data_IF_615915180989
#
_entry.id   IF_615915180989
#
_cell.length_a   1.000
_cell.length_b   1.000
_cell.length_c   1.000
_cell.angle_alpha   90.00
_cell.angle_beta   90.00
_cell.angle_gamma   90.00
#
_symmetry.space_group_name_H-M   'P 1'
#
loop_
_entity.id
_entity.type
_entity.pdbx_description
1 polymer ?
#
# COMPACT_ATOMS: atom_id res chain seq x y z
N UNK A 1 -30.94 -43.67 -44.56
CA UNK A 1 -31.35 -42.37 -43.69
C UNK A 1 -30.85 -41.99 -42.68
N UNK A 2 -29.50 -41.44 -42.57
CA UNK A 2 -28.82 -41.56 -40.84
C UNK A 2 -29.09 -40.28 -40.65
N UNK A 3 -29.53 -40.22 -39.01
CA UNK A 3 -29.55 -39.58 -37.97
C UNK A 3 -28.10 -39.17 -37.54
N UNK A 4 -27.67 -37.95 -37.83
CA UNK A 4 -26.34 -37.32 -37.13
C UNK A 4 -26.60 -35.93 -36.24
N UNK A 5 -26.65 -36.70 -34.98
CA UNK A 5 -26.92 -35.43 -33.53
C UNK A 5 -25.99 -34.69 -34.07
N UNK A 6 -26.36 -33.04 -33.66
CA UNK A 6 -25.82 -31.96 -33.28
C UNK A 6 -25.35 -31.70 -31.84
N UNK A 7 -23.91 -32.53 -31.54
CA UNK A 7 -23.78 -32.47 -29.77
C UNK A 7 -23.04 -30.95 -29.80
N UNK A 8 -23.39 -30.10 -28.71
CA UNK A 8 -22.54 -29.26 -28.28
C UNK A 8 -21.30 -28.84 -28.32
N UNK A 9 -20.47 -27.83 -29.40
CA UNK A 9 -19.32 -27.23 -28.87
C UNK A 9 -19.52 -26.17 -27.85
N UNK A 10 -19.43 -26.33 -26.39
CA UNK A 10 -19.18 -25.28 -24.97
C UNK A 10 -18.34 -25.15 -25.14
N UNK A 11 -17.79 -23.57 -25.59
CA UNK A 11 -16.75 -23.04 -26.26
C UNK A 11 -16.03 -22.76 -24.38
N UNK A 12 -14.96 -23.19 -23.32
CA UNK A 12 -14.77 -22.68 -22.31
C UNK A 12 -13.54 -21.64 -22.24
N UNK A 13 -14.33 -20.41 -22.53
CA UNK A 13 -13.12 -19.36 -22.39
C UNK A 13 -12.67 -19.48 -20.96
N UNK A 14 -11.56 -19.44 -20.69
CA UNK A 14 -10.61 -19.11 -19.61
C UNK A 14 -10.76 -18.10 -19.10
N UNK A 15 -11.60 -17.90 -18.16
CA UNK A 15 -11.86 -16.59 -17.20
C UNK A 15 -10.46 -16.13 -16.38
N UNK A 16 -9.21 -15.77 -17.63
CA UNK A 16 -8.23 -15.24 -16.54
C UNK A 16 -8.21 -13.95 -15.60
N UNK A 17 -8.87 -13.95 -14.58
CA UNK A 17 -9.10 -12.63 -14.09
C UNK A 17 -8.14 -12.58 -12.99
N UNK A 18 -6.91 -12.57 -13.32
CA UNK A 18 -5.90 -11.94 -12.59
C UNK A 18 -6.19 -10.91 -11.57
N UNK A 19 -6.01 -10.14 -10.55
CA UNK A 19 -6.09 -9.24 -9.87
C UNK A 19 -5.43 -8.69 -10.40
N UNK A 20 -5.10 -7.04 -11.27
CA UNK A 20 -4.22 -6.57 -11.52
C UNK A 20 -3.59 -5.71 -10.59
N UNK A 21 -2.49 -5.08 -10.20
CA UNK A 21 -2.19 -3.88 -9.36
C UNK A 21 -2.90 -2.33 -10.04
N UNK A 22 -3.72 -1.96 -9.39
CA UNK A 22 -3.97 -0.62 -9.48
C UNK A 22 -3.44 0.32 -10.60
N UNK A 23 -3.98 1.03 -11.12
CA UNK A 23 -3.12 1.86 -11.82
C UNK A 23 -2.74 3.26 -11.49
N UNK A 24 -2.03 3.68 -11.64
CA UNK A 24 -1.46 4.86 -11.25
C UNK A 24 -2.26 6.16 -11.26
N UNK A 25 -2.72 7.15 -10.55
CA UNK A 25 -3.48 8.61 -11.22
C UNK A 25 -2.88 8.52 -12.69
N UNK A 26 -3.60 9.25 -13.23
CA UNK A 26 -3.44 9.26 -14.76
C UNK A 26 -2.83 11.25 -15.37
N UNK A 27 -3.06 12.06 -14.18
CA UNK A 27 -2.50 13.11 -13.91
C UNK A 27 -1.80 13.46 -13.43
N UNK A 28 -0.41 13.57 -13.82
CA UNK A 28 0.93 14.33 -12.56
C UNK A 28 0.68 15.42 -11.40
N UNK A 29 0.80 14.59 -10.44
CA UNK A 29 0.94 16.15 -9.35
C UNK A 29 1.65 16.63 -9.40
N UNK A 30 2.12 17.58 -8.43
CA UNK A 30 3.24 18.85 -8.08
C UNK A 30 4.24 18.02 -7.72
N UNK A 31 5.89 17.70 -8.13
CA UNK A 31 6.80 17.31 -7.68
C UNK A 31 6.48 16.78 -6.14
N UNK A 32 6.56 15.60 -5.96
CA UNK A 32 6.69 15.26 -4.22
C UNK A 32 7.62 14.00 -4.09
N UNK A 33 8.47 14.34 -2.82
CA UNK A 33 9.47 13.30 -2.34
C UNK A 33 8.95 12.94 -0.68
N UNK A 34 9.37 11.29 -0.52
CA UNK A 34 9.36 10.97 0.42
C UNK A 34 9.27 11.69 1.78
N UNK A 35 10.42 12.67 1.71
CA UNK A 35 10.62 13.38 3.20
C UNK A 35 9.14 14.36 2.95
N UNK A 36 9.30 15.43 1.84
CA UNK A 36 8.41 15.86 2.03
C UNK A 36 7.04 15.79 2.54
N UNK A 37 6.63 14.35 1.92
CA UNK A 37 5.57 13.71 2.33
C UNK A 37 4.86 13.76 3.37
N UNK A 38 5.72 13.07 4.39
CA UNK A 38 5.89 12.26 5.82
C UNK A 38 6.77 13.32 6.72
N UNK A 39 7.80 14.16 6.51
CA UNK A 39 8.40 14.91 7.54
C UNK A 39 7.68 15.49 7.77
N UNK A 40 7.54 15.54 9.81
CA UNK A 40 6.88 16.32 10.80
C UNK A 40 5.30 15.83 11.14
N UNK A 41 4.32 16.75 11.39
CA UNK A 41 3.03 16.14 11.84
C UNK A 41 2.12 15.88 10.92
N UNK A 42 1.37 14.91 9.99
CA UNK A 42 0.54 14.37 9.26
C UNK A 42 -0.46 13.69 9.89
N UNK A 43 -1.60 13.97 9.31
CA UNK A 43 -2.67 13.33 9.02
C UNK A 43 -3.85 12.69 8.13
N UNK A 44 -3.69 11.18 8.27
CA UNK A 44 -4.81 10.18 7.66
C UNK A 44 -5.79 10.28 7.83
N UNK A 45 -6.49 9.41 7.07
CA UNK A 45 -8.15 9.05 6.88
C UNK A 45 -8.46 7.53 5.78
N UNK A 46 -8.38 6.74 6.53
CA UNK A 46 -8.78 5.77 5.39
C UNK A 46 -9.77 4.81 5.88
N UNK A 47 -9.59 3.49 5.15
CA UNK A 47 -10.80 2.30 5.92
C UNK A 47 -10.38 1.07 4.71
N UNK A 48 -10.64 -0.03 5.40
CA UNK A 48 -10.19 -0.94 5.04
C UNK A 48 -11.54 -1.36 4.58
N UNK A 49 -11.96 -2.14 3.70
CA UNK A 49 -13.24 -3.02 3.32
C UNK A 49 -12.86 -4.56 2.73
N UNK A 50 -13.58 -5.27 3.06
CA UNK A 50 -13.83 -6.75 2.80
C UNK A 50 -14.99 -6.75 1.65
N UNK A 51 -14.75 -6.77 0.38
CA UNK A 51 -16.23 -6.82 -0.46
C UNK A 51 -16.90 -8.41 0.06
N UNK A 52 -16.13 -9.57 0.04
CA UNK A 52 -16.79 -11.02 0.37
C UNK A 52 -17.95 -10.92 1.88
N UNK A 53 -17.36 -10.35 2.71
CA UNK A 53 -18.14 -10.12 3.80
C UNK A 53 -18.87 -8.99 4.23
N UNK A 54 -18.65 -7.80 3.76
CA UNK A 54 -18.94 -6.64 3.53
C UNK A 54 -18.68 -5.54 4.74
N UNK A 55 -17.81 -6.29 5.39
CA UNK A 55 -17.07 -5.66 6.53
C UNK A 55 -16.34 -4.22 5.79
N UNK A 56 -16.57 -3.06 7.20
CA UNK A 56 -15.72 -1.98 6.29
C UNK A 56 -15.23 -1.44 8.27
N UNK A 57 -14.24 -0.77 7.85
CA UNK A 57 -12.78 -0.43 9.55
C UNK A 57 -12.85 0.69 8.81
N UNK A 58 -12.85 1.80 9.90
CA UNK A 58 -12.20 3.16 9.21
C UNK A 58 -11.28 3.48 9.98
N UNK A 59 -10.28 4.10 9.82
CA UNK A 59 -9.33 4.56 10.62
C UNK A 59 -8.81 5.95 10.57
N UNK A 60 -8.22 6.85 11.63
CA UNK A 60 -7.39 7.88 11.44
C UNK A 60 -6.14 7.60 12.09
N UNK A 61 -5.26 8.10 10.93
CA UNK A 61 -3.44 7.58 11.50
C UNK A 61 -2.93 9.16 11.58
N UNK A 62 -2.31 9.23 12.61
CA UNK A 62 -1.39 10.99 13.11
C UNK A 62 -0.74 10.09 12.97
N UNK A 63 0.28 10.44 12.12
CA UNK A 63 1.88 10.42 11.88
C UNK A 63 2.91 11.67 12.36
N UNK A 64 3.95 11.31 12.50
CA UNK A 64 5.22 11.67 13.05
C UNK A 64 6.40 11.20 12.19
N UNK A 65 6.62 12.00 10.89
CA UNK A 65 8.20 12.00 10.30
C UNK A 65 9.16 12.92 11.04
N UNK A 66 10.52 12.29 11.46
CA UNK A 66 11.74 13.10 12.13
C UNK A 66 12.96 12.61 10.25
N UNK A 67 13.52 13.61 9.78
CA UNK A 67 14.59 12.85 9.02
C UNK A 67 16.08 13.10 9.57
N UNK A 68 16.82 12.37 9.35
CA UNK A 68 18.46 12.23 9.93
C UNK A 68 19.53 12.04 8.82
N UNK A 69 20.39 12.26 8.96
CA UNK A 69 21.42 12.19 8.32
C UNK A 69 21.90 13.37 7.12
N UNK A 70 22.67 12.87 5.96
CA UNK A 70 22.71 13.98 5.17
C UNK A 70 22.11 13.34 4.02
N UNK A 71 21.88 14.40 2.59
CA UNK A 71 21.17 13.72 1.26
C UNK A 71 22.10 12.42 0.88
N UNK A 72 21.29 11.73 0.15
CA UNK A 72 22.18 10.57 -0.13
C UNK A 72 22.44 9.57 1.02
N UNK A 73 21.99 9.64 2.08
CA UNK A 73 22.14 8.75 3.47
C UNK A 73 21.56 8.92 4.47
N UNK A 74 19.80 9.48 3.90
CA UNK A 74 19.14 10.14 4.77
C UNK A 74 18.18 8.73 5.51
N UNK A 75 17.85 9.13 6.44
CA UNK A 75 16.84 8.10 7.40
C UNK A 75 15.76 8.68 8.26
N UNK A 76 14.59 8.35 7.46
CA UNK A 76 13.32 9.00 7.82
C UNK A 76 12.44 7.93 8.27
N UNK A 77 12.34 8.62 9.52
CA UNK A 77 11.31 8.09 10.61
C UNK A 77 10.12 8.24 10.74
N UNK A 78 9.09 7.68 10.71
CA UNK A 78 7.55 7.91 11.01
C UNK A 78 7.13 6.83 11.37
N UNK A 79 6.33 7.59 13.11
CA UNK A 79 5.67 7.18 13.81
C UNK A 79 3.95 7.51 13.38
N UNK A 80 3.31 6.50 13.31
CA UNK A 80 2.28 6.46 13.23
C UNK A 80 1.16 5.80 14.08
N UNK A 81 0.30 6.92 14.41
CA UNK A 81 -1.09 6.39 15.41
C UNK A 81 -1.69 6.28 14.85
N UNK A 82 -2.45 4.72 14.51
CA UNK A 82 -3.73 4.37 14.10
C UNK A 82 -5.23 4.74 15.19
N UNK A 83 -6.00 5.56 14.84
CA UNK A 83 -7.16 5.23 15.80
C UNK A 83 -8.58 4.58 15.34
N UNK A 84 -9.23 3.40 15.59
CA UNK A 84 -10.02 2.68 14.67
C UNK A 84 -11.78 3.41 15.20
N UNK A 85 -12.60 3.33 14.16
CA UNK A 85 -13.80 3.09 14.42
C UNK A 85 -14.88 2.45 15.72
N UNK A 86 -13.97 1.40 15.88
CA UNK A 86 -13.79 0.54 17.05
C UNK A 86 -13.64 0.60 18.29
N UNK A 87 -12.78 1.74 18.49
CA UNK A 87 -12.01 2.35 19.87
C UNK A 87 -10.22 1.52 19.77
N UNK A 88 -10.39 0.38 19.24
CA UNK A 88 -9.00 0.05 18.70
C UNK A 88 -7.84 1.27 18.17
N UNK A 89 -6.91 0.99 19.17
CA UNK A 89 -5.44 1.49 18.61
C UNK A 89 -4.59 0.83 18.38
N UNK A 90 -3.42 1.35 17.57
CA UNK A 90 -2.33 0.68 17.12
C UNK A 90 -0.84 1.62 16.93
N UNK A 91 0.15 1.38 16.89
CA UNK A 91 1.36 2.29 16.45
C UNK A 91 2.14 1.14 15.76
N UNK A 92 2.70 1.67 14.57
CA UNK A 92 3.30 1.28 14.16
C UNK A 92 4.92 2.24 13.41
N UNK A 93 5.45 1.76 13.25
CA UNK A 93 7.13 2.43 12.89
C UNK A 93 7.78 1.90 11.81
N UNK A 94 7.35 3.11 10.65
CA UNK A 94 8.05 3.47 9.24
C UNK A 94 10.15 3.89 9.57
N UNK A 95 10.81 3.28 8.77
CA UNK A 95 12.02 3.06 9.26
C UNK A 95 12.55 3.62 7.58
N UNK A 96 12.44 4.26 6.93
CA UNK A 96 13.37 4.16 5.27
C UNK A 96 14.23 5.00 5.68
N UNK A 97 15.38 4.21 4.76
CA UNK A 97 16.65 4.78 3.93
C UNK A 97 16.70 4.37 3.07
N UNK A 98 17.51 6.05 2.69
CA UNK A 98 17.64 6.67 1.17
C UNK A 98 18.90 5.33 0.36
N UNK A 99 18.60 4.85 -0.57
CA UNK A 99 19.87 4.35 -1.70
C UNK A 99 20.11 4.86 -2.78
N UNK A 100 18.99 5.82 -3.30
CA UNK A 100 19.98 6.62 -4.41
C UNK A 100 19.23 7.79 -4.56
N UNK A 101 19.02 8.94 -5.08
CA UNK A 101 18.07 9.86 -5.16
C UNK A 101 16.75 9.30 -5.59
N UNK A 102 15.70 9.65 -5.12
CA UNK A 102 14.18 9.14 -5.32
C UNK A 102 13.81 7.32 -5.39
N UNK A 103 14.75 6.66 -4.64
CA UNK A 103 14.84 5.43 -3.99
C UNK A 103 15.12 5.10 -2.65
N UNK A 104 14.23 4.56 -2.04
CA UNK A 104 14.74 4.54 -0.33
C UNK A 104 13.66 3.13 -0.52
N UNK A 105 14.75 2.18 0.77
CA UNK A 105 14.42 0.95 1.36
C UNK A 105 13.62 1.44 2.16
N UNK A 106 12.25 0.60 3.08
CA UNK A 106 11.62 0.63 4.23
C UNK A 106 11.40 -0.73 5.09
N UNK A 107 11.37 -0.48 6.46
CA UNK A 107 11.35 -1.35 7.44
C UNK A 107 10.13 -1.01 8.14
N UNK A 108 9.03 -1.95 8.37
CA UNK A 108 7.97 -1.37 9.46
C UNK A 108 8.01 -2.65 10.56
N UNK A 109 7.23 -2.88 11.71
CA UNK A 109 7.09 -3.77 12.57
C UNK A 109 6.54 -5.32 11.90
N UNK A 110 5.78 -4.97 10.91
CA UNK A 110 4.86 -6.00 10.52
C UNK A 110 5.18 -6.30 8.76
N UNK A 111 6.05 -5.94 8.52
CA UNK A 111 6.85 -6.26 7.01
C UNK A 111 7.60 -7.57 7.16
N UNK A 112 7.17 -8.14 5.85
CA UNK A 112 7.52 -9.41 5.61
C UNK A 112 9.02 -9.06 4.68
N UNK A 113 10.63 -8.50 4.88
CA UNK A 113 11.48 -8.45 4.36
C UNK A 113 10.81 -6.63 4.09
N UNK A 114 12.08 -6.12 2.89
CA UNK A 114 12.65 -4.29 3.35
C UNK A 114 10.90 -3.70 2.08
N UNK A 115 10.39 -3.12 2.35
CA UNK A 115 9.75 -2.45 1.60
C UNK A 115 10.54 -1.38 0.29
N UNK A 116 10.31 -1.33 -0.62
CA UNK A 116 10.29 -0.57 -1.68
C UNK A 116 10.13 0.68 -2.53
N UNK A 117 10.75 1.82 -1.86
CA UNK A 117 9.89 2.77 -2.50
C UNK A 117 10.80 3.53 -3.71
N UNK A 118 10.10 4.32 -5.02
CA UNK A 118 10.38 4.82 -5.79
C UNK A 118 9.27 6.22 -5.79
N UNK A 119 10.33 6.94 -6.30
CA UNK A 119 9.75 8.46 -6.36
C UNK A 119 9.75 8.73 -7.52
N UNK A 120 8.50 9.16 -8.45
CA UNK A 120 8.80 9.63 -10.01
C UNK A 120 7.49 9.94 -10.65
N UNK A 121 7.93 11.05 -11.45
CA UNK A 121 6.27 11.70 -11.69
C UNK A 121 5.60 12.30 -10.82
N UNK A 122 5.90 12.73 -9.65
CA UNK A 122 4.90 13.31 -8.88
C UNK A 122 4.17 12.42 -8.58
N UNK A 123 4.91 11.31 -8.37
CA UNK A 123 4.40 9.98 -7.31
C UNK A 123 5.62 9.36 -6.63
N UNK A 124 5.02 8.73 -5.47
CA UNK A 124 5.68 7.93 -4.35
C UNK A 124 4.37 6.76 -4.44
N UNK A 125 5.40 5.76 -5.01
CA UNK A 125 5.05 4.06 -5.20
C UNK A 125 5.97 3.22 -3.61
N UNK A 126 5.15 2.95 -2.87
CA UNK A 126 5.62 2.21 -1.91
C UNK A 126 5.19 0.78 -1.89
N UNK A 127 5.58 -0.06 -2.25
CA UNK A 127 5.56 -1.85 -2.17
C UNK A 127 6.17 -2.28 -1.16
N UNK A 128 5.28 -3.43 -0.70
CA UNK A 128 5.50 -4.38 0.81
C UNK A 128 4.73 -5.15 0.71
N UNK A 129 5.21 -6.41 1.73
CA UNK A 129 4.41 -7.10 2.20
C UNK A 129 4.34 -7.43 3.63
N UNK A 130 3.11 -7.22 4.13
CA UNK A 130 2.92 -7.19 5.82
C UNK A 130 1.94 -8.48 5.75
N UNK A 131 2.56 -8.77 7.34
CA UNK A 131 1.82 -9.99 7.87
C UNK A 131 0.26 -8.90 8.43
N UNK A 132 -0.59 -8.91 7.98
CA UNK A 132 -2.04 -9.12 8.57
C UNK A 132 -2.49 -9.82 9.59
N UNK A 133 -3.30 -9.53 11.04
CA UNK A 133 -3.52 -10.18 11.81
C UNK A 133 -5.41 -9.71 11.45
N UNK A 134 -6.02 -10.21 10.92
CA UNK A 134 -7.49 -10.62 10.81
C UNK A 134 -8.43 -10.21 12.25
N UNK A 135 -9.40 -9.58 11.93
CA UNK A 135 -10.13 -9.36 13.25
C UNK A 135 -10.75 -10.69 13.70
N UNK A 136 -10.71 -11.36 12.76
CA UNK A 136 -11.49 -12.74 13.23
C UNK A 136 -10.71 -13.77 13.85
N UNK A 137 -9.15 -13.91 13.53
CA UNK A 137 -8.03 -15.12 13.74
C UNK A 137 -7.43 -15.49 12.44
#
# INVERSE_FOLDING_TARGET
MQRRTLLLGLATLPLAACAATPAPPQQPGPPITLVSAFEGRRTGRGHFRIWLTGDERRFTARLQGNVTGRDGVRTLTVVEDFAYDDGQQDRLTWVFREQAPGRWTGKREDTVGEAQVTEADGQIRLSYTADFKSPSG
#
